data_IF_802458539677
#
_entry.id   IF_802458539677
#
_cell.length_a   1.000
_cell.length_b   1.000
_cell.length_c   1.000
_cell.angle_alpha   90.00
_cell.angle_beta   90.00
_cell.angle_gamma   90.00
#
_symmetry.space_group_name_H-M   'P 1'
#
loop_
_entity.id
_entity.type
_entity.pdbx_description
1 polymer ?
#
# COMPACT_ATOMS: atom_id res chain seq x y z
N UNK A 1 -30.97 -47.32 -46.48
CA UNK A 1 -31.01 -45.70 -46.24
C UNK A 1 -31.35 -45.46 -47.35
N UNK A 2 -32.80 -44.59 -48.18
CA UNK A 2 -32.85 -43.86 -49.29
C UNK A 2 -32.46 -42.87 -50.06
N UNK A 3 -32.05 -43.03 -51.47
CA UNK A 3 -30.95 -42.29 -52.15
C UNK A 3 -31.61 -40.65 -51.85
N UNK A 4 -32.96 -40.80 -51.31
CA UNK A 4 -33.85 -39.51 -51.06
C UNK A 4 -33.27 -38.85 -49.75
N UNK A 5 -33.18 -39.68 -48.47
CA UNK A 5 -32.91 -39.70 -47.36
C UNK A 5 -31.73 -39.01 -47.11
N UNK A 6 -30.80 -39.66 -47.93
CA UNK A 6 -29.57 -39.31 -47.95
C UNK A 6 -28.75 -37.96 -48.20
N UNK A 7 -29.69 -38.17 -49.64
CA UNK A 7 -29.63 -36.61 -50.15
C UNK A 7 -29.91 -35.24 -49.41
N UNK A 8 -31.47 -35.39 -48.82
CA UNK A 8 -31.34 -34.66 -47.63
C UNK A 8 -30.84 -34.21 -46.62
N UNK A 9 -29.88 -35.11 -46.36
CA UNK A 9 -28.46 -35.15 -45.10
C UNK A 9 -28.27 -34.20 -45.39
N UNK A 10 -27.05 -34.75 -46.76
CA UNK A 10 -26.13 -33.67 -47.46
C UNK A 10 -26.47 -32.22 -47.59
N UNK A 11 -27.38 -32.35 -47.95
CA UNK A 11 -28.10 -30.97 -47.97
C UNK A 11 -28.43 -29.98 -46.80
N UNK A 12 -28.32 -30.95 -45.78
CA UNK A 12 -28.43 -29.79 -44.13
C UNK A 12 -27.52 -29.61 -43.81
N UNK A 13 -26.42 -30.59 -44.05
CA UNK A 13 -24.53 -30.34 -43.61
C UNK A 13 -24.06 -29.10 -44.22
N UNK A 14 -24.61 -29.36 -46.10
CA UNK A 14 -24.07 -28.44 -46.35
C UNK A 14 -24.75 -26.98 -46.02
N UNK A 15 -25.84 -26.79 -45.60
CA UNK A 15 -26.61 -25.46 -45.15
C UNK A 15 -25.57 -25.34 -43.97
N UNK A 16 -25.47 -26.39 -43.22
CA UNK A 16 -24.77 -26.09 -41.79
C UNK A 16 -23.13 -25.36 -42.13
N UNK A 17 -22.95 -26.39 -43.22
CA UNK A 17 -21.50 -25.58 -43.93
C UNK A 17 -21.73 -24.06 -44.45
N UNK A 18 -21.86 -23.49 -45.18
CA UNK A 18 -22.68 -22.46 -45.39
C UNK A 18 -23.01 -20.97 -44.18
N UNK A 19 -23.29 -21.66 -43.06
CA UNK A 19 -24.36 -20.63 -42.11
C UNK A 19 -22.53 -20.49 -42.03
N UNK A 20 -22.15 -21.20 -41.28
CA UNK A 20 -20.32 -21.14 -40.58
C UNK A 20 -19.67 -20.34 -41.73
N UNK A 21 -19.46 -20.75 -42.50
CA UNK A 21 -18.56 -19.81 -43.60
C UNK A 21 -19.47 -18.38 -43.67
N UNK A 22 -20.59 -18.07 -43.88
CA UNK A 22 -20.72 -16.62 -43.41
C UNK A 22 -20.52 -16.00 -42.45
N UNK A 23 -20.84 -16.69 -41.04
CA UNK A 23 -20.63 -16.27 -39.62
C UNK A 23 -18.90 -15.87 -40.08
N UNK A 24 -18.24 -16.77 -40.50
CA UNK A 24 -16.71 -16.46 -40.44
C UNK A 24 -15.70 -15.63 -41.17
N UNK A 25 -16.88 -15.22 -42.55
CA UNK A 25 -16.51 -14.27 -43.31
C UNK A 25 -16.78 -12.73 -43.12
N UNK A 26 -17.76 -12.84 -42.07
CA UNK A 26 -18.85 -12.15 -41.30
C UNK A 26 -17.32 -11.26 -40.37
N UNK A 27 -16.84 -12.34 -39.29
CA UNK A 27 -15.94 -12.18 -38.25
C UNK A 27 -14.85 -11.52 -38.63
N UNK A 28 -14.56 -11.93 -39.75
CA UNK A 28 -13.12 -11.65 -40.79
C UNK A 28 -13.21 -9.98 -41.12
N UNK A 29 -14.43 -9.47 -42.22
CA UNK A 29 -14.87 -8.33 -42.47
C UNK A 29 -14.72 -7.29 -41.06
N UNK A 30 -15.55 -7.30 -40.28
CA UNK A 30 -15.82 -6.67 -38.73
C UNK A 30 -14.27 -6.68 -37.92
N UNK A 31 -13.54 -7.43 -38.25
CA UNK A 31 -12.06 -6.82 -37.80
C UNK A 31 -11.50 -6.22 -38.42
N UNK A 32 -11.63 -6.31 -39.86
CA UNK A 32 -10.85 -5.98 -40.81
C UNK A 32 -11.17 -4.48 -40.90
N UNK A 33 -12.42 -4.22 -40.27
CA UNK A 33 -13.64 -2.57 -40.43
C UNK A 33 -12.69 -1.73 -39.21
N UNK A 34 -13.05 -3.46 -38.18
CA UNK A 34 -12.32 -2.45 -36.65
C UNK A 34 -11.17 -3.12 -35.97
N UNK A 35 -10.06 -2.77 -36.15
CA UNK A 35 -8.88 -3.67 -35.35
C UNK A 35 -9.00 -3.13 -34.19
N UNK A 36 -9.76 -2.28 -33.39
CA UNK A 36 -9.83 -2.60 -31.90
C UNK A 36 -10.36 -3.61 -31.59
N UNK A 37 -11.61 -4.31 -31.87
CA UNK A 37 -12.42 -5.11 -31.84
C UNK A 37 -11.31 -6.64 -31.87
N UNK A 38 -10.43 -6.49 -31.93
CA UNK A 38 -8.95 -7.70 -31.70
C UNK A 38 -9.43 -7.84 -30.13
N UNK A 39 -9.48 -9.33 -29.75
CA UNK A 39 -9.32 -9.17 -28.45
C UNK A 39 -8.13 -9.83 -27.38
N UNK A 40 -6.72 -9.31 -28.04
CA UNK A 40 -5.45 -8.69 -27.71
C UNK A 40 -5.82 -7.22 -27.61
N UNK A 41 -6.26 -6.99 -28.58
CA UNK A 41 -6.46 -4.99 -28.48
C UNK A 41 -7.01 -4.73 -27.42
N UNK A 42 -8.12 -5.53 -27.33
CA UNK A 42 -9.43 -5.20 -25.91
C UNK A 42 -8.29 -5.27 -24.52
N UNK A 43 -7.56 -6.31 -24.47
CA UNK A 43 -6.70 -6.79 -23.07
C UNK A 43 -5.33 -5.20 -23.04
N UNK A 44 -4.80 -4.91 -24.33
CA UNK A 44 -3.94 -4.03 -24.04
C UNK A 44 -4.60 -2.51 -23.75
N UNK A 45 -6.18 -2.64 -24.23
CA UNK A 45 -6.85 -1.43 -23.74
C UNK A 45 -7.17 -1.22 -21.93
N UNK A 46 -7.63 -2.30 -22.04
CA UNK A 46 -8.18 -2.47 -20.43
C UNK A 46 -6.85 -3.21 -19.49
N UNK A 47 -5.13 -3.24 -19.66
CA UNK A 47 -4.42 -3.18 -19.31
C UNK A 47 -3.65 -1.49 -18.76
N UNK A 48 -3.97 -0.67 -20.13
CA UNK A 48 -3.53 0.99 -20.09
C UNK A 48 -4.87 1.93 -19.20
N UNK A 49 -6.32 1.50 -19.30
CA UNK A 49 -6.91 1.90 -18.23
C UNK A 49 -6.65 1.30 -16.68
N UNK A 50 -6.57 0.08 -16.35
CA UNK A 50 -6.12 0.18 -15.14
C UNK A 50 -4.89 -0.03 -14.67
N UNK A 51 -4.08 0.93 -15.51
CA UNK A 51 -2.88 1.20 -15.50
C UNK A 51 -2.93 2.55 -15.24
N UNK A 52 -3.74 3.51 -16.07
CA UNK A 52 -4.30 4.68 -15.33
C UNK A 52 -4.70 5.12 -13.86
N UNK A 53 -5.88 4.27 -13.84
CA UNK A 53 -6.42 4.25 -12.74
C UNK A 53 -5.67 3.95 -11.99
N UNK A 54 -4.58 3.13 -11.11
CA UNK A 54 -3.58 3.09 -10.16
C UNK A 54 -2.79 4.08 -9.91
N UNK A 55 -2.08 4.74 -11.39
CA UNK A 55 -1.48 6.05 -10.87
C UNK A 55 -2.51 7.46 -10.60
N UNK A 56 -4.13 7.69 -10.85
CA UNK A 56 -4.59 8.33 -10.52
C UNK A 56 -4.79 8.25 -8.57
N UNK A 57 -5.62 7.20 -8.76
CA UNK A 57 -5.49 6.61 -7.35
C UNK A 57 -4.05 6.90 -6.44
N UNK A 58 -3.16 6.76 -6.20
CA UNK A 58 -1.62 7.14 -5.73
C UNK A 58 -1.31 8.68 -6.24
N UNK A 59 -1.62 9.06 -6.54
CA UNK A 59 -2.03 10.61 -7.09
C UNK A 59 -2.66 11.48 -5.84
N UNK A 60 -4.13 10.97 -6.20
CA UNK A 60 -5.23 11.41 -5.11
C UNK A 60 -4.63 10.85 -3.97
N UNK A 61 -4.58 9.63 -3.55
CA UNK A 61 -3.74 9.59 -2.08
C UNK A 61 -3.16 10.62 -1.64
N UNK A 62 -1.85 11.34 -2.09
CA UNK A 62 -0.70 11.87 -2.09
C UNK A 62 -1.29 13.49 -1.97
N UNK A 63 -2.43 13.37 -2.60
CA UNK A 63 -3.15 15.04 -2.41
C UNK A 63 -3.42 14.77 -1.31
N UNK A 64 -4.18 14.20 -0.58
CA UNK A 64 -5.12 13.64 0.42
C UNK A 64 -4.04 13.68 1.98
N UNK A 65 -3.30 13.15 1.72
CA UNK A 65 -2.01 13.31 2.57
C UNK A 65 -1.58 14.86 3.07
N UNK A 66 -1.34 15.44 1.80
CA UNK A 66 -0.83 17.00 2.06
C UNK A 66 -1.90 17.92 2.37
N UNK A 67 -3.30 17.79 1.58
CA UNK A 67 -3.92 18.75 2.24
C UNK A 67 -4.39 18.06 3.79
N UNK A 68 -4.33 17.00 4.14
CA UNK A 68 -4.51 17.17 5.44
C UNK A 68 -3.58 17.28 6.94
N UNK A 69 -2.41 17.32 5.99
CA UNK A 69 -1.23 17.93 6.83
C UNK A 69 -1.36 19.62 7.14
N UNK A 70 -1.93 19.64 5.83
CA UNK A 70 -1.70 21.20 5.52
C UNK A 70 -3.05 21.96 6.71
N UNK A 71 -4.22 20.95 6.42
CA UNK A 71 -5.19 21.49 7.63
C UNK A 71 -4.57 21.48 9.24
N UNK A 72 -4.24 19.96 9.52
CA UNK A 72 -3.20 20.40 10.73
C UNK A 72 -2.87 21.56 11.22
N UNK A 73 -1.99 21.49 10.11
CA UNK A 73 -1.18 23.21 10.69
C UNK A 73 -1.73 24.04 10.90
N UNK A 74 -2.65 24.19 9.86
CA UNK A 74 -3.71 25.63 10.10
C UNK A 74 -4.36 25.64 11.60
N UNK A 75 -5.08 24.34 11.83
CA UNK A 75 -6.16 23.94 13.23
C UNK A 75 -4.75 24.46 14.45
N UNK A 76 -3.56 23.90 13.89
CA UNK A 76 -2.67 23.88 15.14
C UNK A 76 -2.19 26.02 15.56
N UNK A 77 -2.29 26.38 14.56
CA UNK A 77 -2.20 28.12 14.33
C UNK A 77 -3.57 28.72 14.82
N UNK A 78 -4.65 28.22 14.40
CA UNK A 78 -5.92 28.79 15.15
C UNK A 78 -6.03 28.61 16.47
N UNK A 79 -5.62 27.19 17.04
CA UNK A 79 -5.16 27.08 18.22
C UNK A 79 -4.12 28.32 18.81
N UNK A 80 -3.27 28.01 18.73
CA UNK A 80 -2.78 29.30 19.02
C UNK A 80 -2.88 30.76 18.92
N UNK A 81 -3.34 31.28 18.05
CA UNK A 81 -4.19 32.56 17.93
C UNK A 81 -5.45 32.74 19.08
N UNK A 82 -6.39 31.28 19.28
CA UNK A 82 -6.94 32.04 20.31
C UNK A 82 -6.82 32.04 21.67
N UNK A 83 -6.03 30.93 21.98
CA UNK A 83 -4.94 31.52 23.10
C UNK A 83 -4.55 32.96 23.37
N UNK A 84 -3.85 33.26 22.34
CA UNK A 84 -3.31 34.03 22.93
C UNK A 84 -4.33 35.16 22.97
N UNK A 85 -5.46 35.09 22.31
CA UNK A 85 -6.65 36.44 22.16
C UNK A 85 -7.12 36.06 23.74
N UNK A 86 -7.39 34.67 24.33
CA UNK A 86 -7.72 34.77 25.93
C UNK A 86 -6.93 35.51 26.67
N UNK A 87 -5.41 34.99 26.34
CA UNK A 87 -4.56 35.75 26.97
C UNK A 87 -4.55 37.42 27.06
N UNK A 88 -5.05 38.04 25.78
CA UNK A 88 -5.39 39.63 25.65
C UNK A 88 -6.24 39.97 26.34
N UNK A 89 -7.08 39.33 26.42
CA UNK A 89 -8.42 39.32 27.21
C UNK A 89 -8.36 39.13 28.70
N UNK A 90 -7.45 38.11 29.21
CA UNK A 90 -7.35 38.22 30.22
C UNK A 90 -6.77 39.49 30.91
N UNK A 91 -5.74 40.06 30.35
CA UNK A 91 -5.02 41.13 31.07
C UNK A 91 -5.58 42.56 30.93
N UNK A 92 -5.88 42.75 29.73
CA UNK A 92 -7.48 43.70 29.95
C UNK A 92 -8.24 44.02 30.78
N UNK A 93 -9.08 42.80 31.50
CA UNK A 93 -9.58 42.59 32.40
C UNK A 93 -8.98 42.73 33.86
N UNK A 94 -8.01 42.24 33.88
CA UNK A 94 -7.11 42.57 35.57
C UNK A 94 -6.17 44.07 35.35
N UNK A 95 -5.94 44.60 34.14
CA UNK A 95 -5.37 45.69 33.99
C UNK A 95 -3.75 45.47 34.63
N UNK A 96 -3.05 44.40 34.57
CA UNK A 96 -1.92 43.99 35.06
C UNK A 96 -0.65 43.95 33.34
N UNK A 97 -0.93 45.09 32.88
CA UNK A 97 0.22 45.09 32.04
C UNK A 97 1.14 45.93 32.77
N UNK A 98 2.58 45.06 32.11
CA UNK A 98 3.68 45.24 32.46
C UNK A 98 4.86 44.87 30.89
N UNK A 99 6.30 45.62 30.93
CA UNK A 99 6.67 45.37 29.78
C UNK A 99 7.18 43.88 29.26
N UNK A 100 6.74 42.78 30.28
CA UNK A 100 7.33 41.95 30.06
C UNK A 100 6.22 40.98 29.46
N UNK A 101 4.92 41.06 29.69
CA UNK A 101 3.98 40.50 29.42
C UNK A 101 3.40 40.98 27.93
N UNK A 102 3.84 42.35 27.87
CA UNK A 102 3.59 42.80 26.58
C UNK A 102 4.52 42.49 25.21
N UNK A 103 5.64 42.24 26.03
CA UNK A 103 6.82 41.65 24.83
C UNK A 103 6.87 39.47 24.89
N UNK A 104 6.02 39.37 25.69
CA UNK A 104 5.69 38.04 25.56
C UNK A 104 4.64 37.09 24.29
N UNK A 105 3.56 39.02 24.58
CA UNK A 105 2.34 38.40 23.36
C UNK A 105 2.94 38.58 22.22
N UNK A 106 4.04 39.81 22.18
CA UNK A 106 4.50 39.93 20.94
C UNK A 106 5.17 38.78 20.38
N UNK A 107 6.03 38.39 21.08
CA UNK A 107 7.19 37.47 20.50
C UNK A 107 6.26 36.26 20.34
N UNK A 108 4.70 35.53 21.17
CA UNK A 108 4.35 34.74 20.85
C UNK A 108 3.64 35.10 19.15
N UNK A 109 3.27 36.27 18.86
CA UNK A 109 2.57 36.98 17.42
C UNK A 109 3.50 36.54 16.66
N UNK A 110 4.91 36.53 17.21
CA UNK A 110 5.86 36.57 15.86
C UNK A 110 6.28 35.44 15.34
N UNK A 111 5.84 34.20 16.41
CA UNK A 111 6.47 32.56 16.26
C UNK A 111 5.50 32.37 15.67
N UNK A 112 3.90 33.12 15.92
CA UNK A 112 2.92 32.05 14.77
C UNK A 112 3.14 32.83 13.17
N UNK A 113 3.53 33.97 13.16
CA UNK A 113 3.80 34.72 12.07
C UNK A 113 4.93 33.90 11.38
N UNK A 114 5.62 33.67 11.82
CA UNK A 114 6.63 32.84 11.42
C UNK A 114 6.31 31.29 10.39
N UNK A 115 5.54 30.45 11.18
CA UNK A 115 5.12 29.38 11.28
C UNK A 115 3.92 29.36 10.29
N UNK A 116 3.52 30.64 10.18
CA UNK A 116 2.24 30.74 8.64
C UNK A 116 2.97 31.36 7.62
N UNK A 117 4.40 31.53 7.50
CA UNK A 117 4.52 32.00 6.65
C UNK A 117 5.83 31.07 5.97
N UNK A 118 5.70 29.61 6.64
CA UNK A 118 6.64 28.61 6.28
C UNK A 118 5.80 27.40 6.88
N UNK A 119 4.76 27.50 6.29
CA UNK A 119 3.54 25.92 6.66
C UNK A 119 4.10 25.03 6.82
N UNK A 120 4.30 25.28 6.08
CA UNK A 120 4.86 23.44 4.99
C UNK A 120 6.45 22.97 5.13
N UNK A 121 7.31 22.14 6.38
CA UNK A 121 8.12 21.70 6.11
C UNK A 121 7.67 20.32 5.43
N UNK A 122 7.36 20.52 3.84
CA UNK A 122 7.00 19.24 2.69
C UNK A 122 7.51 20.08 1.46
N UNK A 123 8.27 18.73 0.98
CA UNK A 123 8.72 18.86 -0.56
C UNK A 123 8.91 17.72 -0.90
N UNK A 124 8.12 18.10 -2.72
CA UNK A 124 7.62 17.01 -3.74
C UNK A 124 9.06 16.96 -4.46
N UNK A 125 9.17 15.46 -4.26
CA UNK A 125 10.42 15.05 -5.19
C UNK A 125 9.90 13.79 -6.54
N UNK A 126 10.35 14.34 -7.48
CA UNK A 126 10.22 13.54 -8.81
C UNK A 126 11.18 12.69 -9.21
N UNK A 127 11.43 11.68 -9.16
CA UNK A 127 12.19 10.34 -9.26
C UNK A 127 12.21 9.49 -10.33
N UNK A 128 12.55 9.46 -11.73
CA UNK A 128 12.55 8.90 -12.97
C UNK A 128 13.47 7.90 -12.87
N UNK A 129 12.83 6.64 -12.22
CA UNK A 129 13.76 5.20 -12.26
C UNK A 129 12.61 4.52 -13.32
N UNK A 130 11.67 5.13 -14.15
CA UNK A 130 11.12 3.70 -15.02
C UNK A 130 10.55 4.54 -16.21
N UNK A 131 9.70 4.21 -17.05
CA UNK A 131 8.72 4.37 -17.84
C UNK A 131 7.74 5.62 -17.01
N UNK A 132 7.28 5.13 -16.03
CA UNK A 132 6.80 6.38 -15.10
C UNK A 132 7.33 7.28 -14.32
N UNK A 133 7.38 8.64 -13.97
CA UNK A 133 8.02 9.03 -13.14
C UNK A 133 7.06 8.79 -11.18
N UNK A 134 7.71 8.27 -10.44
CA UNK A 134 7.54 8.17 -9.23
C UNK A 134 7.56 9.65 -8.38
N UNK A 135 6.72 10.46 -8.30
CA UNK A 135 6.59 11.35 -7.12
C UNK A 135 6.49 11.02 -5.64
N UNK A 136 6.97 11.62 -4.75
CA UNK A 136 7.21 11.00 -3.30
C UNK A 136 7.41 12.29 -2.82
N UNK A 137 6.43 12.29 -1.55
CA UNK A 137 6.38 13.63 -0.56
C UNK A 137 7.05 13.37 0.75
N UNK A 138 8.13 14.28 0.74
CA UNK A 138 9.21 14.66 1.87
C UNK A 138 8.76 15.27 2.73
N UNK A 139 8.09 15.21 4.01
CA UNK A 139 8.16 16.08 5.28
C UNK A 139 9.44 16.19 5.99
N UNK A 140 9.90 17.07 5.40
CA UNK A 140 11.18 18.04 6.44
C UNK A 140 11.01 18.29 7.54
N UNK A 141 9.99 18.33 8.49
CA UNK A 141 10.17 17.70 9.32
C UNK A 141 9.88 16.01 9.98
N UNK A 142 11.27 15.72 9.51
CA UNK A 142 11.00 13.92 9.73
C UNK A 142 10.42 14.28 10.98
N UNK A 143 9.37 13.64 11.49
CA UNK A 143 9.19 12.66 12.41
C UNK A 143 10.35 12.66 13.32
N UNK A 144 11.00 13.05 14.38
CA UNK A 144 11.65 12.24 15.10
C UNK A 144 11.03 10.97 15.56
N UNK A 145 11.08 9.69 14.62
CA UNK A 145 10.46 8.80 15.13
C UNK A 145 9.96 8.22 15.87
N UNK A 146 9.41 9.18 16.21
CA UNK A 146 8.45 8.72 17.72
C UNK A 146 8.41 7.43 18.36
N UNK A 147 9.55 7.05 18.68
CA UNK A 147 10.25 6.08 19.41
C UNK A 147 8.86 5.04 19.85
N UNK A 148 8.62 4.15 18.67
CA UNK A 148 7.22 3.20 18.50
C UNK A 148 6.32 3.46 19.15
N UNK A 149 4.57 3.89 19.05
CA UNK A 149 3.73 4.44 19.59
C UNK A 149 3.70 3.13 21.12
N UNK A 150 4.16 4.41 22.43
CA UNK A 150 4.54 3.90 23.26
C UNK A 150 4.46 2.70 24.02
N UNK A 151 3.27 1.80 23.45
CA UNK A 151 2.86 1.06 23.60
C UNK A 151 2.67 -0.49 22.95
N UNK A 152 3.96 -0.09 21.94
CA UNK A 152 3.92 -1.41 21.19
C UNK A 152 4.45 -2.73 21.90
N UNK A 153 3.63 -3.80 21.89
CA UNK A 153 4.27 -4.86 22.17
C UNK A 153 4.90 -6.10 21.00
N UNK A 154 5.62 -6.61 21.41
CA UNK A 154 6.34 -7.72 20.76
C UNK A 154 5.02 -8.69 20.70
N UNK A 155 5.12 -9.02 19.64
CA UNK A 155 3.80 -10.08 19.50
C UNK A 155 4.33 -11.18 18.77
N UNK A 156 5.95 -11.62 18.09
CA UNK A 156 6.54 -12.64 17.96
C UNK A 156 7.99 -12.32 18.35
N UNK A 157 8.94 -13.42 18.73
CA UNK A 157 10.15 -12.94 19.40
C UNK A 157 10.11 -12.62 20.11
N UNK A 158 11.17 -11.57 20.82
CA UNK A 158 11.86 -10.54 21.53
C UNK A 158 13.09 -10.95 22.54
N UNK A 159 13.00 -12.45 22.74
CA UNK A 159 13.41 -13.19 23.61
C UNK A 159 15.02 -13.46 23.26
N UNK A 160 15.71 -12.62 22.56
CA UNK A 160 17.23 -12.44 21.76
C UNK A 160 17.20 -13.74 20.68
N UNK A 161 18.34 -13.72 20.71
CA UNK A 161 18.84 -14.26 19.25
C UNK A 161 18.66 -16.17 19.57
N UNK A 162 18.47 -16.78 19.14
CA UNK A 162 18.62 -18.85 19.24
C UNK A 162 17.78 -19.21 18.67
N UNK A 163 17.47 -20.77 18.81
CA UNK A 163 16.44 -21.28 17.80
C UNK A 163 15.29 -21.93 19.24
N UNK A 164 15.16 -21.58 20.27
CA UNK A 164 13.91 -21.74 20.64
C UNK A 164 12.67 -21.21 20.50
N UNK A 165 11.17 -21.81 20.60
CA UNK A 165 10.10 -21.62 20.43
C UNK A 165 9.75 -20.03 20.27
N UNK A 166 10.18 -19.46 21.16
CA UNK A 166 10.02 -17.77 21.11
C UNK A 166 11.71 -16.99 20.60
N UNK A 167 12.16 -17.39 20.19
CA UNK A 167 13.48 -16.88 19.75
C UNK A 167 13.63 -16.91 18.11
N UNK A 168 14.33 -15.83 17.93
CA UNK A 168 14.18 -15.24 16.44
C UNK A 168 16.03 -15.45 15.98
N UNK A 169 16.36 -15.89 14.70
CA UNK A 169 17.57 -16.02 14.04
C UNK A 169 17.83 -15.04 13.01
N UNK A 170 17.52 -14.09 12.73
CA UNK A 170 18.37 -12.68 11.66
C UNK A 170 17.08 -13.34 10.66
N UNK A 171 15.56 -13.24 10.86
CA UNK A 171 14.50 -13.05 9.95
C UNK A 171 14.54 -12.19 8.51
N UNK A 172 13.87 -12.84 7.91
CA UNK A 172 13.91 -11.91 6.67
C UNK A 172 12.74 -11.89 6.03
N UNK A 173 11.77 -12.32 6.10
CA UNK A 173 10.14 -12.73 5.57
C UNK A 173 9.42 -12.78 6.57
N UNK A 174 7.74 -12.07 5.99
CA UNK A 174 7.16 -12.45 6.83
C UNK A 174 5.71 -12.23 5.86
N UNK A 175 5.24 -12.63 6.05
CA UNK A 175 3.80 -13.07 6.11
C UNK A 175 2.47 -12.62 7.04
N UNK A 176 1.41 -12.37 7.06
CA UNK A 176 0.23 -12.24 8.00
C UNK A 176 -1.18 -12.64 6.91
N UNK A 177 -1.48 -13.99 7.66
CA UNK A 177 -3.15 -14.22 7.03
C UNK A 177 -4.00 -13.19 7.54
N UNK A 178 -5.63 -13.73 7.05
CA UNK A 178 -6.37 -12.93 6.84
C UNK A 178 -7.05 -13.01 8.51
N UNK A 179 -6.65 -14.34 9.27
CA UNK A 179 -6.72 -14.39 10.61
C UNK A 179 -5.30 -13.85 11.83
N UNK A 180 -4.85 -13.06 11.27
CA UNK A 180 -3.64 -12.44 11.72
C UNK A 180 -2.85 -13.07 12.37
N UNK A 181 -2.31 -14.47 12.06
CA UNK A 181 -1.06 -15.40 12.05
C UNK A 181 -0.13 -14.58 11.18
N UNK A 182 1.19 -14.94 12.20
CA UNK A 182 2.45 -14.60 11.04
C UNK A 182 3.46 -15.31 10.85
N UNK A 183 3.42 -15.45 10.09
CA UNK A 183 4.77 -16.33 9.27
C UNK A 183 5.68 -16.24 9.11
N UNK A 184 6.91 -16.29 9.90
CA UNK A 184 7.88 -15.48 9.69
C UNK A 184 9.54 -16.45 9.21
N UNK A 185 9.67 -16.33 8.29
CA UNK A 185 10.90 -16.82 7.79
C UNK A 185 12.35 -16.50 8.83
N UNK A 186 12.74 -17.85 9.69
CA UNK A 186 13.61 -17.76 10.27
C UNK A 186 15.20 -17.78 9.97
N UNK A 187 16.04 -17.52 8.88
CA UNK A 187 16.81 -17.59 8.03
C UNK A 187 18.06 -18.19 8.10
N UNK A 188 18.75 -18.10 9.54
CA UNK A 188 19.60 -18.55 10.03
C UNK A 188 19.18 -20.03 10.76
N UNK A 189 18.00 -20.30 11.45
CA UNK A 189 17.47 -21.23 11.84
C UNK A 189 17.17 -22.19 10.63
N UNK A 190 16.98 -21.67 9.68
CA UNK A 190 16.71 -22.83 8.58
C UNK A 190 15.24 -23.51 8.44
N UNK A 191 14.13 -22.54 9.40
CA UNK A 191 12.70 -22.73 9.37
C UNK A 191 12.36 -22.04 9.28
N UNK A 192 10.78 -21.83 8.94
CA UNK A 192 9.50 -21.04 9.10
C UNK A 192 8.63 -21.58 10.23
N UNK A 193 8.31 -20.01 11.19
CA UNK A 193 7.91 -20.23 12.28
C UNK A 193 6.13 -19.46 12.37
N UNK A 194 5.24 -20.22 12.39
CA UNK A 194 4.17 -19.44 12.85
C UNK A 194 3.85 -19.01 14.09
N UNK A 195 3.62 -17.77 14.09
CA UNK A 195 2.64 -17.06 15.52
C UNK A 195 1.33 -16.69 15.32
N UNK A 196 0.35 -17.93 15.80
CA UNK A 196 -1.09 -17.18 15.85
C UNK A 196 -1.24 -15.88 16.60
N UNK A 197 -2.49 -15.50 16.46
CA UNK A 197 -2.51 -13.91 17.30
C UNK A 197 -2.29 -14.23 18.71
N UNK A 198 -2.05 -13.60 19.21
CA UNK A 198 -1.46 -13.40 20.82
C UNK A 198 -0.84 -14.66 21.35
N UNK A 199 -0.02 -15.26 20.14
CA UNK A 199 0.89 -16.49 20.63
C UNK A 199 1.81 -15.93 20.99
N UNK A 200 2.57 -16.98 22.60
CA UNK A 200 4.29 -16.69 23.29
C UNK A 200 5.08 -17.17 22.56
N UNK A 201 4.54 -18.26 21.71
CA UNK A 201 6.18 -18.52 21.09
C UNK A 201 5.11 -18.76 20.08
N UNK A 202 6.01 -19.65 19.12
CA UNK A 202 5.90 -20.22 17.75
C UNK A 202 5.90 -21.51 17.77
N UNK A 203 5.07 -21.66 16.51
CA UNK A 203 5.26 -23.11 16.00
C UNK A 203 6.08 -23.41 14.47
N UNK A 204 6.98 -24.14 14.49
CA UNK A 204 7.74 -24.65 13.77
C UNK A 204 6.67 -25.47 12.25
N UNK A 205 6.47 -24.65 10.90
CA UNK A 205 5.91 -25.14 10.27
C UNK A 205 6.26 -25.86 8.91
N UNK A 206 7.47 -25.75 8.90
CA UNK A 206 8.90 -26.16 7.64
C UNK A 206 9.95 -25.98 8.36
N UNK A 207 11.10 -26.80 8.01
CA UNK A 207 12.35 -26.75 8.05
C UNK A 207 12.95 -27.25 9.79
N UNK A 208 11.96 -28.06 10.27
CA UNK A 208 12.07 -28.67 11.43
C UNK A 208 13.37 -29.68 11.69
N UNK A 209 14.00 -29.67 10.71
CA UNK A 209 15.29 -30.78 10.96
C UNK A 209 16.59 -29.68 10.29
N UNK A 210 16.48 -28.56 10.30
CA UNK A 210 17.45 -27.56 9.78
C UNK A 210 17.87 -27.26 8.87
N UNK A 211 19.10 -27.39 8.59
CA UNK A 211 19.58 -27.17 7.28
C UNK A 211 19.77 -28.18 6.37
N UNK A 212 19.18 -28.00 4.95
CA UNK A 212 19.45 -29.01 3.87
C UNK A 212 18.54 -29.06 2.87
N UNK A 213 18.62 -29.99 2.13
CA UNK A 213 17.64 -30.37 0.95
C UNK A 213 16.97 -31.96 1.11
N UNK A 214 17.07 -32.90 2.02
CA UNK A 214 15.55 -33.29 2.08
C UNK A 214 14.07 -32.53 2.77
N UNK A 215 13.30 -33.32 2.56
CA UNK A 215 12.04 -32.86 2.55
C UNK A 215 10.97 -32.18 4.15
N UNK A 216 12.05 -32.36 5.15
CA UNK A 216 11.72 -32.01 6.55
C UNK A 216 12.73 -30.27 6.91
N UNK A 217 13.94 -30.25 5.85
CA UNK A 217 14.85 -29.54 5.61
C UNK A 217 14.33 -28.22 4.99
N UNK A 218 15.41 -27.04 5.70
CA UNK A 218 15.07 -25.75 4.68
C UNK A 218 16.79 -25.22 4.26
N UNK A 219 17.26 -24.33 3.15
CA UNK A 219 18.50 -23.40 3.25
C UNK A 219 18.03 -22.74 3.25
N UNK A 220 18.11 -21.80 4.51
CA UNK A 220 18.30 -20.13 4.14
C UNK A 220 16.91 -19.25 3.29
N UNK A 221 15.87 -19.53 3.88
CA UNK A 221 14.83 -19.57 3.23
C UNK A 221 14.68 -18.04 3.45
N UNK A 222 14.61 -16.96 2.18
CA UNK A 222 13.96 -15.72 2.06
C UNK A 222 13.44 -15.09 2.43
N UNK A 223 11.96 -15.76 1.95
CA UNK A 223 10.41 -15.36 1.90
C UNK A 223 9.82 -16.57 2.15
N UNK A 224 8.52 -15.91 2.49
CA UNK A 224 7.45 -16.86 2.30
C UNK A 224 5.57 -16.65 2.09
N UNK A 225 4.97 -17.14 1.42
CA UNK A 225 4.04 -16.34 0.92
C UNK A 225 3.12 -17.79 1.21
N UNK A 226 1.37 -17.62 1.85
CA UNK A 226 0.77 -18.43 1.78
C UNK A 226 -0.29 -17.79 1.27
N UNK A 227 -0.93 -18.89 0.01
CA UNK A 227 -2.20 -19.11 -0.19
C UNK A 227 -3.43 -19.22 -0.19
N UNK A 228 -4.67 -18.08 -0.43
CA UNK A 228 -5.62 -17.80 0.13
C UNK A 228 -6.68 -18.71 -0.45
#
# INVERSE_FOLDING_TARGET
MDLVQHRQILSEELSYIINDYDQFKQRINERKQDPQKHSLIKQINLWEIKSIEIIQQKAQEYREILMKSSQTCINQIEMKLNNLNEQIKQFQKEKEFNEINLNHLSNQLIEITKELNNPSNMSIQQNSRSLINEISIILSKKPKFNKWKQNAITVAGGNGLGQEFSQLNYPKGIFIDEMKNIFIVDYFNHRIVEWKYNAKQGQIIAGENGQGNRMDQLNYPTDVIVDQ
#
